data_IF_885952246867
#
_entry.id   IF_885952246867
#
_cell.length_a   1.000
_cell.length_b   1.000
_cell.length_c   1.000
_cell.angle_alpha   90.00
_cell.angle_beta   90.00
_cell.angle_gamma   90.00
#
_symmetry.space_group_name_H-M   'P 1'
#
loop_
_entity.id
_entity.type
_entity.pdbx_description
1 polymer ?
#
# COMPACT_ATOMS: atom_id res chain seq x y z
N UNK A 1 0.29 2.88 17.37
CA UNK A 1 1.91 2.65 17.42
C UNK A 1 1.89 1.50 18.47
N UNK A 2 2.77 0.46 18.31
CA UNK A 2 3.03 -0.71 19.16
C UNK A 2 4.13 -0.05 20.78
N UNK A 3 3.32 -0.77 21.68
CA UNK A 3 4.61 -0.10 23.23
C UNK A 3 5.74 -1.04 22.81
N UNK A 4 6.06 -2.22 22.25
CA UNK A 4 6.91 -2.73 22.21
C UNK A 4 7.02 -3.47 20.68
N UNK A 5 8.51 -4.24 20.04
CA UNK A 5 8.58 -5.34 19.05
C UNK A 5 7.83 -5.84 18.83
N UNK A 6 7.45 -6.80 20.14
CA UNK A 6 6.62 -7.97 20.06
C UNK A 6 5.41 -7.55 20.50
N UNK A 7 4.80 -6.74 20.67
CA UNK A 7 3.19 -6.26 20.15
C UNK A 7 3.03 -6.41 18.65
N UNK A 8 4.16 -5.56 17.74
CA UNK A 8 3.78 -5.55 16.28
C UNK A 8 3.54 -7.36 15.70
N UNK A 9 4.19 -8.16 16.47
CA UNK A 9 3.60 -9.85 16.26
C UNK A 9 2.57 -10.76 16.52
N UNK A 10 1.54 -9.49 17.22
CA UNK A 10 -0.29 -9.90 17.21
C UNK A 10 -0.61 -9.42 15.85
N UNK A 11 -1.54 -10.65 15.08
CA UNK A 11 -1.54 -10.25 13.69
C UNK A 11 -2.53 -9.65 13.37
N UNK A 12 -3.43 -8.85 14.60
CA UNK A 12 -4.32 -7.92 14.31
C UNK A 12 -4.00 -6.50 14.81
N UNK A 13 -3.21 -6.18 15.64
CA UNK A 13 -2.36 -5.29 15.60
C UNK A 13 -1.39 -4.57 14.75
N UNK A 14 -0.89 -5.38 14.40
CA UNK A 14 -0.19 -5.75 13.01
C UNK A 14 -1.10 -4.71 11.81
N UNK A 15 -1.88 -5.41 11.65
CA UNK A 15 -3.38 -5.57 10.34
C UNK A 15 -3.79 -3.88 10.63
N UNK A 16 -3.95 -3.42 11.74
CA UNK A 16 -4.64 -2.20 12.48
C UNK A 16 -3.58 -0.98 11.90
N UNK A 17 -2.45 -1.29 12.15
CA UNK A 17 -1.41 -0.44 12.73
C UNK A 17 -0.73 -0.14 10.43
N UNK A 18 -1.13 -1.28 9.77
CA UNK A 18 -1.10 -1.05 8.38
C UNK A 18 -2.22 -0.80 7.78
N UNK A 19 -2.84 -0.99 8.50
CA UNK A 19 -4.53 0.24 8.05
C UNK A 19 -4.30 1.82 8.01
N UNK A 20 -3.81 2.06 9.43
CA UNK A 20 -3.23 2.88 9.46
C UNK A 20 -2.80 3.61 8.43
N UNK A 21 -1.71 2.69 8.09
CA UNK A 21 0.01 3.91 7.06
C UNK A 21 -0.69 3.75 5.94
N UNK A 22 -1.93 2.97 5.83
CA UNK A 22 -2.53 3.21 4.39
C UNK A 22 -3.05 4.24 4.22
N UNK A 23 -4.09 4.49 5.08
CA UNK A 23 -4.77 5.55 5.38
C UNK A 23 -4.22 6.60 4.94
N UNK A 24 -2.96 6.98 6.08
CA UNK A 24 -1.82 7.71 5.63
C UNK A 24 -1.27 8.01 4.24
N UNK A 25 -0.97 7.07 3.85
CA UNK A 25 -0.21 7.31 2.69
C UNK A 25 -1.63 7.68 1.17
N UNK A 26 -2.87 7.20 1.81
CA UNK A 26 -3.68 7.72 0.39
C UNK A 26 -3.97 8.81 0.72
N UNK A 27 -4.22 9.42 2.18
CA UNK A 27 -4.54 10.96 2.24
C UNK A 27 -3.66 11.71 1.45
N UNK A 28 -1.95 11.28 1.79
CA UNK A 28 -1.10 12.35 0.99
C UNK A 28 -0.99 12.45 -0.35
N UNK A 29 -1.41 10.80 -1.16
CA UNK A 29 -1.61 10.85 -2.30
C UNK A 29 -2.81 11.59 -3.00
N UNK A 30 -4.27 11.72 -2.09
CA UNK A 30 -5.02 12.27 -2.23
C UNK A 30 -4.82 13.98 -2.43
N UNK A 31 -4.00 14.91 -1.92
CA UNK A 31 -3.74 15.57 -1.19
C UNK A 31 -2.61 16.15 -2.21
N UNK A 32 -1.84 15.13 -2.99
CA UNK A 32 -0.88 15.89 -3.86
C UNK A 32 -1.50 15.72 -5.75
N UNK A 33 -2.67 15.47 -5.71
CA UNK A 33 -3.42 14.83 -7.22
C UNK A 33 -5.24 15.32 -6.77
N UNK A 34 -5.39 16.25 -6.13
CA UNK A 34 -7.01 16.53 -5.68
C UNK A 34 -7.51 15.94 -6.95
N UNK A 35 -9.00 15.30 -7.32
CA UNK A 35 -9.74 14.75 -8.37
C UNK A 35 -9.44 13.39 -9.04
N UNK A 36 -8.12 13.17 -8.46
CA UNK A 36 -7.79 11.96 -8.97
C UNK A 36 -8.68 11.15 -8.31
N UNK A 37 -9.29 9.71 -9.02
CA UNK A 37 -9.68 8.53 -8.11
C UNK A 37 -8.02 8.14 -7.29
N UNK A 38 -8.52 7.50 -6.27
CA UNK A 38 -7.51 6.68 -5.53
C UNK A 38 -6.89 5.40 -6.19
N UNK A 39 -5.66 5.33 -6.52
CA UNK A 39 -5.20 4.41 -6.72
C UNK A 39 -4.93 3.40 -5.81
N UNK A 40 -5.43 2.33 -5.07
CA UNK A 40 -4.56 1.27 -4.28
C UNK A 40 -3.77 0.47 -4.37
N UNK A 41 -3.05 0.23 -5.65
CA UNK A 41 -2.09 -0.53 -5.94
C UNK A 41 -0.83 0.57 -5.74
N UNK A 42 -0.95 2.02 -5.97
CA UNK A 42 0.12 2.98 -5.84
C UNK A 42 0.20 3.49 -4.43
N UNK A 43 -1.01 3.42 -3.62
CA UNK A 43 -0.88 3.61 -1.96
C UNK A 43 0.13 2.52 -1.00
N UNK A 44 0.07 1.10 -2.17
CA UNK A 44 0.31 0.15 -0.99
C UNK A 44 1.88 0.06 -1.45
N UNK A 45 2.37 0.65 -2.91
CA UNK A 45 3.47 1.06 -3.15
C UNK A 45 4.70 1.86 -2.34
N UNK A 46 4.19 2.85 -2.00
CA UNK A 46 3.95 3.93 -0.80
C UNK A 46 4.97 4.06 0.58
N UNK A 47 3.94 2.16 0.81
CA UNK A 47 4.83 1.47 2.00
C UNK A 47 6.17 1.19 1.76
N UNK A 48 6.95 1.30 0.47
CA UNK A 48 8.55 1.21 0.64
C UNK A 48 9.05 2.46 0.43
N UNK A 49 10.42 2.69 0.78
CA UNK A 49 11.10 4.26 0.39
C UNK A 49 12.18 3.82 -0.45
N UNK A 50 12.99 4.78 -1.41
CA UNK A 50 12.29 6.01 -1.56
C UNK A 50 10.79 5.53 -2.62
N UNK A 51 9.64 6.65 -2.34
CA UNK A 51 8.87 5.93 -2.99
C UNK A 51 8.36 6.17 -4.62
N UNK A 52 8.31 5.11 -5.30
CA UNK A 52 8.42 4.95 -6.56
C UNK A 52 10.12 4.47 -7.13
N UNK A 53 11.10 3.86 -6.17
CA UNK A 53 12.02 3.33 -6.18
C UNK A 53 11.76 1.75 -6.73
N UNK A 54 12.13 0.53 -7.11
CA UNK A 54 12.67 -0.37 -7.15
C UNK A 54 12.04 -1.79 -6.17
N UNK A 55 12.04 -1.48 -4.60
CA UNK A 55 11.31 -2.20 -4.07
C UNK A 55 9.98 -1.58 -4.03
N UNK A 56 9.32 -0.48 -4.05
CA UNK A 56 8.01 0.27 -4.35
C UNK A 56 7.68 -0.26 -5.91
N UNK A 57 8.27 -0.57 -6.97
CA UNK A 57 7.85 -1.16 -8.18
C UNK A 57 7.62 -2.60 -7.78
N UNK A 58 8.01 -3.21 -7.26
CA UNK A 58 8.22 -4.64 -6.91
C UNK A 58 7.19 -4.72 -6.06
N UNK A 59 7.04 -4.36 -4.75
CA UNK A 59 5.87 -4.29 -4.24
C UNK A 59 4.52 -4.24 -5.03
N UNK A 60 4.28 -3.19 -5.95
CA UNK A 60 2.77 -2.73 -6.59
C UNK A 60 2.57 -4.29 -7.40
N UNK A 61 4.09 -4.64 -7.93
CA UNK A 61 3.71 -5.65 -9.11
C UNK A 61 3.14 -6.92 -8.39
N UNK A 62 3.84 -7.45 -6.93
CA UNK A 62 2.94 -8.58 -6.06
C UNK A 62 1.75 -8.13 -5.80
N UNK A 63 1.15 -6.83 -5.14
CA UNK A 63 0.21 -6.29 -4.80
C UNK A 63 -0.70 -6.69 -5.88
N UNK A 64 -0.52 -6.36 -7.08
CA UNK A 64 -1.56 -6.44 -7.92
C UNK A 64 -1.54 -7.68 -8.22
N UNK A 65 -0.99 -8.62 -8.63
CA UNK A 65 -0.97 -10.22 -8.92
C UNK A 65 -1.76 -10.46 -7.87
N UNK A 66 -1.81 -10.52 -6.32
CA UNK A 66 -2.32 -11.48 -5.58
C UNK A 66 -3.97 -10.42 -5.53
N UNK A 67 -3.63 -8.93 -5.35
CA UNK A 67 -5.67 -8.60 -5.72
C UNK A 67 -6.16 -8.99 -6.77
N UNK A 68 -5.54 -9.14 -8.08
CA UNK A 68 -6.00 -9.79 -9.57
C UNK A 68 -6.62 -11.11 -9.31
N UNK A 69 -6.02 -12.11 -8.77
CA UNK A 69 -6.08 -13.65 -8.27
C UNK A 69 -8.12 -13.40 -7.47
N UNK A 70 -7.24 -12.55 -6.27
CA UNK A 70 -8.73 -12.36 -5.27
C UNK A 70 -9.84 -11.65 -5.74
N UNK A 71 -10.35 -10.87 -6.66
CA UNK A 71 -10.87 -10.08 -7.54
C UNK A 71 -11.24 -11.37 -8.85
N UNK A 72 -10.64 -12.01 -9.42
CA UNK A 72 -11.04 -12.54 -10.60
C UNK A 72 -11.24 -11.82 -11.85
N UNK A 73 -10.17 -10.29 -12.05
CA UNK A 73 -9.59 -9.31 -12.95
C UNK A 73 -8.57 -9.34 -13.15
N UNK A 74 -8.33 -8.26 -14.02
CA UNK A 74 -6.79 -8.61 -14.63
C UNK A 74 -6.56 -6.25 -14.06
N UNK A 75 -5.46 -6.43 -13.29
CA UNK A 75 -5.01 -5.05 -13.06
C UNK A 75 -4.08 -4.57 -13.61
N UNK A 76 -4.13 -3.91 -14.11
CA UNK A 76 -3.44 -2.76 -15.17
C UNK A 76 -2.24 -2.16 -14.05
N UNK A 77 -1.04 -2.26 -14.05
CA UNK A 77 0.21 -1.99 -12.77
C UNK A 77 0.91 -0.87 -13.89
N UNK A 78 0.70 0.74 -13.39
CA UNK A 78 1.73 1.99 -14.00
C UNK A 78 2.75 1.58 -12.98
N UNK A 79 3.88 1.82 -13.30
CA UNK A 79 5.09 1.83 -12.45
C UNK A 79 5.64 3.03 -13.28
N UNK A 80 5.71 4.04 -12.40
CA UNK A 80 6.61 5.75 -12.92
C UNK A 80 8.08 4.65 -13.09
#
# INVERSE_FOLDING_TARGET
RFSSPCESLDPYKNLDATSDILIEQRDALYASAPGRPVDWIQVAGRYHRPAGGAPAAKYRRTVSRHLSQVLGVNLLVTNP
#
